data_IF_129565252747
#
_entry.id   IF_129565252747
#
_cell.length_a   1.000
_cell.length_b   1.000
_cell.length_c   1.000
_cell.angle_alpha   90.00
_cell.angle_beta   90.00
_cell.angle_gamma   90.00
#
_symmetry.space_group_name_H-M   'P 1'
#
loop_
_entity.id
_entity.type
_entity.pdbx_description
1 polymer ?
#
# COMPACT_ATOMS: atom_id res chain seq x y z
N UNK A 1 5.47 14.18 5.33
CA UNK A 1 6.85 14.06 5.68
C UNK A 1 7.29 12.90 6.11
N UNK A 2 8.51 12.64 5.98
CA UNK A 2 8.82 10.67 6.12
C UNK A 2 8.61 10.92 7.47
N UNK A 3 7.79 9.44 8.01
CA UNK A 3 7.71 9.29 9.20
C UNK A 3 7.48 7.51 9.28
N UNK A 4 8.32 7.09 10.02
CA UNK A 4 8.18 5.38 10.14
C UNK A 4 6.45 5.48 11.39
N UNK A 5 5.80 4.28 11.28
CA UNK A 5 4.91 3.89 12.07
C UNK A 5 5.72 2.80 13.03
N UNK A 6 4.98 2.54 13.93
CA UNK A 6 5.46 1.32 15.09
C UNK A 6 6.45 0.10 14.26
N UNK A 7 5.95 -0.55 13.54
CA UNK A 7 6.89 -1.46 12.74
C UNK A 7 7.37 -1.10 11.48
N UNK A 8 7.91 0.11 11.78
CA UNK A 8 9.24 0.59 11.35
C UNK A 8 8.81 0.70 9.54
N UNK A 9 7.67 0.95 9.22
CA UNK A 9 7.42 0.98 8.01
C UNK A 9 6.91 2.49 7.37
N UNK A 10 7.25 2.59 6.46
CA UNK A 10 6.67 4.11 6.14
C UNK A 10 5.39 4.60 6.28
N UNK A 11 4.97 5.82 6.79
CA UNK A 11 3.47 5.45 7.13
C UNK A 11 2.41 5.89 5.69
N UNK A 12 2.73 5.90 5.06
CA UNK A 12 1.65 6.31 3.65
C UNK A 12 1.88 4.94 2.95
N UNK A 13 3.11 4.28 2.99
CA UNK A 13 2.80 3.13 2.38
C UNK A 13 2.66 1.80 3.25
N UNK A 14 2.26 2.04 4.72
CA UNK A 14 1.48 0.88 5.78
C UNK A 14 0.13 1.36 5.36
N UNK A 15 -0.37 2.04 5.56
CA UNK A 15 -1.57 3.33 5.69
C UNK A 15 -2.74 2.47 3.90
N UNK A 16 -1.96 3.27 3.30
CA UNK A 16 -2.28 3.26 1.76
C UNK A 16 -2.18 2.09 1.03
N UNK A 17 -1.13 0.92 1.23
CA UNK A 17 -0.98 -0.05 0.88
C UNK A 17 -1.17 -1.19 1.35
N UNK A 18 -0.11 -1.23 2.31
CA UNK A 18 -0.08 -2.98 3.52
C UNK A 18 -1.54 -2.62 4.15
N UNK A 19 -1.59 -1.86 4.63
CA UNK A 19 -3.38 -2.03 5.59
C UNK A 19 -4.24 -2.42 4.42
N UNK A 20 -4.41 -2.13 3.51
CA UNK A 20 -5.32 -2.19 2.18
C UNK A 20 -5.18 -3.79 2.11
N UNK A 21 -3.51 -4.30 1.63
CA UNK A 21 -3.63 -5.66 2.22
C UNK A 21 -3.99 -6.58 2.73
N UNK A 22 -3.35 -6.58 3.95
CA UNK A 22 -3.47 -7.25 4.95
C UNK A 22 -5.61 -7.37 5.12
N UNK A 23 -6.23 -6.21 5.21
CA UNK A 23 -7.90 -5.88 5.18
C UNK A 23 -8.14 -7.53 4.33
N UNK A 24 -8.14 -6.72 3.23
CA UNK A 24 -8.09 -7.60 1.67
C UNK A 24 -7.92 -9.09 1.97
N UNK A 25 -6.53 -9.59 2.43
CA UNK A 25 -6.40 -10.84 2.89
C UNK A 25 -7.09 -11.40 4.06
N UNK A 26 -7.43 -10.68 4.95
CA UNK A 26 -8.38 -11.20 6.33
C UNK A 26 -9.75 -11.46 6.01
N UNK A 27 -9.83 -10.45 4.88
CA UNK A 27 -11.30 -10.64 4.73
C UNK A 27 -11.56 -11.77 3.74
N UNK A 28 -10.43 -12.24 2.69
CA UNK A 28 -10.95 -13.23 1.30
C UNK A 28 -11.71 -13.96 1.87
N UNK A 29 -11.84 -14.82 2.86
CA UNK A 29 -12.97 -16.19 2.89
C UNK A 29 -14.24 -15.95 3.03
N UNK A 30 -14.49 -14.88 3.65
CA UNK A 30 -16.03 -14.18 3.62
C UNK A 30 -16.29 -13.31 2.55
N UNK A 31 -15.63 -12.96 1.72
CA UNK A 31 -15.68 -12.14 0.29
C UNK A 31 -15.89 -13.22 -0.69
N UNK A 32 -15.55 -14.45 -0.44
CA UNK A 32 -15.61 -15.44 -1.42
C UNK A 32 -16.63 -15.95 -1.06
N UNK A 33 -16.82 -16.75 0.32
CA UNK A 33 -18.49 -16.85 0.66
C UNK A 33 -20.04 -16.18 0.39
N UNK A 34 -19.61 -14.90 0.04
CA UNK A 34 -20.60 -13.98 -0.11
C UNK A 34 -20.95 -13.79 -1.71
N UNK A 35 -20.68 -15.09 -2.55
CA UNK A 35 -21.01 -14.42 -3.93
C UNK A 35 -22.31 -14.14 -4.38
N UNK A 36 -22.67 -12.77 -5.18
CA UNK A 36 -21.82 -12.20 -5.62
C UNK A 36 -20.92 -10.84 -5.05
N UNK A 37 -19.72 -10.97 -5.31
CA UNK A 37 -19.31 -10.22 -4.21
C UNK A 37 -17.62 -9.47 -4.81
N UNK A 38 -17.48 -8.09 -4.59
CA UNK A 38 -16.28 -7.41 -5.85
C UNK A 38 -15.59 -6.88 -4.57
N UNK A 39 -14.50 -6.65 -5.18
CA UNK A 39 -13.58 -5.86 -4.49
C UNK A 39 -13.03 -4.35 -5.16
N UNK A 40 -13.14 -3.22 -4.75
CA UNK A 40 -12.90 -2.25 -5.82
C UNK A 40 -11.65 -1.31 -4.62
N UNK A 41 -10.36 -0.98 -5.11
CA UNK A 41 -9.24 0.02 -4.56
C UNK A 41 -9.49 1.40 -5.18
N UNK A 42 -9.79 2.18 -4.45
CA UNK A 42 -9.68 3.41 -4.68
C UNK A 42 -8.05 4.03 -4.58
N UNK A 43 -7.85 4.68 -5.63
CA UNK A 43 -6.66 5.20 -5.95
C UNK A 43 -6.34 6.67 -6.68
N UNK A 44 -5.14 7.38 -6.30
CA UNK A 44 -5.57 8.35 -6.76
C UNK A 44 -4.25 8.74 -8.40
N UNK A 45 -4.39 9.77 -9.20
CA UNK A 45 -3.40 10.30 -9.87
C UNK A 45 -1.42 10.13 -9.72
N UNK A 46 -1.54 10.68 -8.40
CA UNK A 46 -0.13 10.18 -7.60
C UNK A 46 0.72 8.96 -8.24
N UNK A 47 0.08 7.63 -7.99
CA UNK A 47 0.47 6.44 -8.37
C UNK A 47 1.28 6.51 -9.13
N UNK A 48 1.59 7.14 -10.28
CA UNK A 48 2.19 7.40 -12.18
C UNK A 48 3.15 8.13 -11.13
N UNK A 49 4.03 8.42 -9.43
CA UNK A 49 4.69 9.09 -9.29
C UNK A 49 6.02 7.72 -8.71
N UNK A 50 4.98 6.84 -8.32
CA UNK A 50 5.95 5.76 -7.58
C UNK A 50 7.01 5.33 -8.46
N UNK A 51 7.86 4.11 -8.05
CA UNK A 51 9.28 3.74 -8.52
C UNK A 51 8.70 2.97 -9.47
N UNK A 52 9.03 2.98 -10.94
CA UNK A 52 8.76 2.37 -12.34
C UNK A 52 9.00 0.92 -12.15
N UNK A 53 9.85 0.31 -11.10
CA UNK A 53 9.93 -0.73 -10.83
C UNK A 53 9.22 -1.59 -9.88
N UNK A 54 8.26 -1.11 -9.41
CA UNK A 54 7.25 -0.92 -8.65
C UNK A 54 7.32 -0.95 -7.01
N UNK A 55 7.45 -2.02 -6.73
CA UNK A 55 7.60 -2.21 -5.04
C UNK A 55 9.31 -2.47 -5.18
N UNK A 56 9.71 -1.61 -4.72
CA UNK A 56 11.54 -2.40 -3.91
C UNK A 56 11.84 -2.28 -2.34
N UNK A 57 12.16 -4.00 -2.99
CA UNK A 57 11.40 -4.97 -2.01
C UNK A 57 13.00 -4.43 -0.71
N UNK A 58 14.29 -4.08 -1.89
CA UNK A 58 15.22 -3.48 -1.19
C UNK A 58 15.50 -2.43 -0.16
N UNK A 59 14.56 -1.74 -0.59
CA UNK A 59 14.43 -0.53 0.35
C UNK A 59 12.56 -0.17 0.21
N UNK A 60 12.16 -0.63 1.51
CA UNK A 60 10.80 -1.00 1.25
C UNK A 60 9.96 0.58 1.72
N UNK A 61 10.95 1.19 2.29
CA UNK A 61 10.49 2.73 2.93
C UNK A 61 10.95 3.92 2.33
N UNK A 62 11.84 3.78 0.96
CA UNK A 62 12.18 4.66 0.14
C UNK A 62 12.95 5.89 0.59
N UNK A 63 13.57 5.34 1.82
CA UNK A 63 14.18 6.55 2.51
C UNK A 63 14.88 7.67 2.01
N UNK A 64 15.82 7.23 0.56
CA UNK A 64 16.56 8.45 0.12
C UNK A 64 15.22 8.93 -0.81
N UNK A 65 14.36 8.80 -1.27
CA UNK A 65 13.45 9.37 -2.13
C UNK A 65 12.78 10.41 -1.20
N UNK A 66 12.17 11.70 -2.52
CA UNK A 66 11.54 12.27 -2.54
C UNK A 66 9.78 11.75 -1.60
N UNK A 67 9.06 12.87 -1.17
CA UNK A 67 7.67 13.01 -0.60
C UNK A 67 6.68 12.28 -1.68
N UNK A 68 7.24 12.66 -3.16
CA UNK A 68 6.41 12.51 -4.64
C UNK A 68 6.48 10.95 -4.68
N UNK A 69 7.53 10.71 -4.92
CA UNK A 69 8.25 9.30 -4.99
C UNK A 69 7.80 8.62 -3.61
N UNK A 70 7.69 8.49 -2.99
CA UNK A 70 7.44 7.76 -1.81
C UNK A 70 5.90 7.27 -1.29
N UNK A 71 5.23 8.44 -2.76
CA UNK A 71 3.44 8.72 -2.31
C UNK A 71 2.97 7.61 -3.12
#
# INVERSE_FOLDING_TARGET
>A
PYELNEHGIEKQFATNYIGHFVLTKTLLPVIEASTPSRIVNVSSLSYKSAPKTGINFDDINLEKEDAVTRY
#
